data_IF_727495730465
#
_entry.id   IF_727495730465
#
_cell.length_a   1.000
_cell.length_b   1.000
_cell.length_c   1.000
_cell.angle_alpha   90.00
_cell.angle_beta   90.00
_cell.angle_gamma   90.00
#
_symmetry.space_group_name_H-M   'P 1'
#
loop_
_entity.id
_entity.type
_entity.pdbx_description
1 polymer ?
#
# COMPACT_ATOMS: atom_id res chain seq x y z
N UNK A 1 7.99 33.96 -4.23
CA UNK A 1 8.07 32.52 -5.43
C UNK A 1 8.21 31.53 -4.75
N UNK A 2 7.75 30.72 -4.65
CA UNK A 2 8.20 29.41 -4.34
C UNK A 2 9.73 28.66 -4.65
N UNK A 3 10.88 29.19 -3.57
CA UNK A 3 11.91 28.87 -3.91
C UNK A 3 12.15 27.04 -4.60
N UNK A 4 12.13 27.04 -5.90
CA UNK A 4 12.15 25.86 -6.67
C UNK A 4 13.63 25.11 -6.62
N UNK A 5 14.44 25.47 -6.18
CA UNK A 5 16.08 25.13 -6.26
C UNK A 5 16.21 24.58 -5.23
N UNK A 6 15.46 24.98 -3.75
CA UNK A 6 15.65 24.22 -2.72
C UNK A 6 14.75 23.28 -2.55
N UNK A 7 13.17 23.55 -3.19
CA UNK A 7 12.77 22.10 -3.63
C UNK A 7 13.40 20.79 -4.38
N UNK A 8 14.13 21.63 -5.39
CA UNK A 8 14.56 20.19 -6.65
C UNK A 8 15.89 19.84 -5.40
N UNK A 9 16.78 20.80 -4.55
CA UNK A 9 17.70 20.10 -3.72
C UNK A 9 17.46 18.89 -2.62
N UNK A 10 16.46 19.44 -2.10
CA UNK A 10 15.63 18.46 -1.26
C UNK A 10 15.00 16.82 -2.09
N UNK A 11 14.46 17.16 -3.15
CA UNK A 11 13.77 15.76 -3.92
C UNK A 11 15.53 14.90 -4.58
N UNK A 12 16.33 15.62 -5.02
CA UNK A 12 17.53 15.03 -4.96
C UNK A 12 18.60 14.11 -4.48
N UNK A 13 18.40 15.09 -2.73
CA UNK A 13 18.87 13.81 -1.92
C UNK A 13 17.91 12.76 -1.12
N UNK A 14 16.40 13.53 -1.34
CA UNK A 14 15.72 12.30 -0.35
C UNK A 14 15.89 11.12 -1.79
N UNK A 15 16.22 11.51 -3.28
CA UNK A 15 16.55 10.27 -4.17
C UNK A 15 17.39 9.13 -3.61
N UNK A 16 18.84 10.24 -3.96
CA UNK A 16 20.18 10.19 -3.95
C UNK A 16 20.38 8.77 -2.44
N UNK A 17 19.50 9.72 -1.55
CA UNK A 17 19.53 8.96 -0.14
C UNK A 17 18.91 7.60 -0.22
N UNK A 18 17.46 7.79 -0.78
CA UNK A 18 17.05 6.45 -0.52
C UNK A 18 17.96 5.49 -1.58
N UNK A 19 18.15 5.74 -2.80
CA UNK A 19 19.10 4.88 -3.86
C UNK A 19 20.28 4.22 -3.03
N UNK A 20 21.06 5.11 -2.67
CA UNK A 20 22.31 4.77 -1.97
C UNK A 20 22.55 4.08 -0.66
N UNK A 21 21.34 4.18 0.11
CA UNK A 21 21.36 4.04 1.78
C UNK A 21 21.16 2.28 1.17
N UNK A 22 19.95 1.79 0.17
CA UNK A 22 19.82 0.43 -0.05
C UNK A 22 20.93 -0.35 -0.25
N UNK A 23 21.77 0.08 -1.13
CA UNK A 23 22.88 -0.94 -1.04
C UNK A 23 23.55 -1.49 0.35
N UNK A 24 23.64 -0.72 1.27
CA UNK A 24 24.13 -1.59 2.45
C UNK A 24 22.91 -2.23 3.10
N UNK A 25 21.91 -1.72 3.11
CA UNK A 25 20.60 -2.23 4.12
C UNK A 25 20.34 -3.67 2.83
N UNK A 26 20.20 -3.41 2.17
CA UNK A 26 19.77 -4.81 0.98
C UNK A 26 21.19 -6.07 1.53
N UNK A 27 22.86 -5.85 1.46
CA UNK A 27 23.70 -7.06 1.85
C UNK A 27 22.82 -7.10 3.64
N UNK A 28 22.67 -6.08 4.37
CA UNK A 28 22.66 -6.51 6.06
C UNK A 28 21.24 -7.46 6.08
N UNK A 29 19.91 -7.05 4.81
CA UNK A 29 19.08 -8.05 5.04
C UNK A 29 19.36 -9.22 5.33
N UNK A 30 20.07 -9.57 4.02
CA UNK A 30 20.54 -10.46 3.60
C UNK A 30 21.02 -11.37 4.47
N UNK A 31 22.29 -10.71 5.24
CA UNK A 31 22.90 -11.43 5.98
C UNK A 31 22.05 -12.17 7.49
N UNK A 32 21.27 -11.14 7.55
CA UNK A 32 20.25 -10.74 9.04
C UNK A 32 19.60 -12.22 8.59
N UNK A 33 18.77 -12.75 7.26
CA UNK A 33 17.52 -13.16 6.66
C UNK A 33 16.67 -12.83 7.01
N UNK A 34 16.49 -11.35 6.58
CA UNK A 34 15.21 -10.57 6.71
C UNK A 34 15.00 -10.33 5.06
N UNK A 35 14.27 -11.50 4.18
CA UNK A 35 13.82 -11.78 3.43
C UNK A 35 12.45 -12.32 3.23
N UNK A 36 12.16 -11.83 1.91
CA UNK A 36 10.30 -12.32 2.01
C UNK A 36 11.10 -13.71 1.28
N UNK A 37 10.63 -14.98 1.73
CA UNK A 37 10.75 -16.14 1.66
C UNK A 37 9.37 -16.28 0.44
N UNK A 38 9.60 -17.28 -0.70
CA UNK A 38 8.84 -17.91 -1.96
C UNK A 38 7.81 -18.36 -0.66
N UNK A 39 6.86 -17.97 -1.31
CA UNK A 39 5.20 -18.89 -0.83
C UNK A 39 4.48 -18.91 -2.44
N UNK A 40 3.73 -19.99 -2.25
CA UNK A 40 3.04 -20.31 -3.27
C UNK A 40 2.20 -19.21 -3.82
N UNK A 41 1.68 -18.27 -2.79
CA UNK A 41 0.83 -17.29 -2.74
C UNK A 41 1.71 -15.66 -4.02
N UNK A 42 3.04 -16.33 -3.95
CA UNK A 42 3.84 -14.64 -4.14
C UNK A 42 4.81 -15.02 -5.69
N UNK A 43 4.20 -14.30 -6.56
CA UNK A 43 4.84 -14.66 -7.87
C UNK A 43 6.58 -14.44 -8.06
N UNK A 44 7.05 -14.71 -7.01
CA UNK A 44 8.65 -14.48 -6.76
C UNK A 44 8.87 -15.88 -6.71
N UNK A 45 10.06 -16.13 -7.64
CA UNK A 45 11.00 -17.53 -7.36
C UNK A 45 12.35 -17.15 -6.56
N UNK A 46 12.19 -16.05 -5.93
CA UNK A 46 13.90 -15.79 -5.56
C UNK A 46 13.73 -15.32 -4.19
N UNK A 47 14.42 -15.39 -3.09
CA UNK A 47 13.78 -14.64 -1.98
C UNK A 47 14.89 -12.99 -1.99
N UNK A 48 13.58 -12.30 -1.91
CA UNK A 48 14.08 -10.46 -2.30
C UNK A 48 14.14 -10.40 -0.76
N UNK A 49 15.12 -9.10 -0.40
CA UNK A 49 15.34 -8.61 1.08
C UNK A 49 14.21 -7.50 0.70
N UNK A 50 13.76 -7.87 2.33
CA UNK A 50 12.83 -6.32 2.59
C UNK A 50 14.04 -5.47 2.92
N UNK A 51 13.81 -4.06 3.06
CA UNK A 51 14.48 -2.90 3.65
C UNK A 51 14.43 -1.34 3.23
N UNK A 52 13.42 -1.72 1.90
CA UNK A 52 13.15 -0.78 1.27
C UNK A 52 12.53 0.58 2.63
N UNK A 53 11.63 -0.19 3.11
CA UNK A 53 11.09 1.00 3.79
C UNK A 53 12.03 1.71 4.30
N UNK A 54 13.28 0.98 5.74
CA UNK A 54 14.10 1.75 5.72
C UNK A 54 14.93 2.54 5.51
N UNK A 55 15.22 2.24 4.24
CA UNK A 55 15.84 3.36 3.50
C UNK A 55 15.29 4.64 2.75
N UNK A 56 13.65 4.47 3.13
CA UNK A 56 12.73 5.20 2.41
C UNK A 56 12.99 6.36 3.61
N UNK A 57 12.58 5.93 4.53
CA UNK A 57 12.64 6.61 6.07
C UNK A 57 13.62 7.55 6.27
N UNK A 58 14.88 6.65 6.16
CA UNK A 58 16.58 7.61 6.72
C UNK A 58 16.39 8.60 5.98
N UNK A 59 15.97 8.40 4.43
CA UNK A 59 16.12 9.32 3.31
C UNK A 59 15.14 10.41 3.90
N UNK A 60 14.02 10.35 3.80
CA UNK A 60 13.27 11.28 4.60
C UNK A 60 14.04 12.19 5.88
N UNK A 61 14.12 11.59 7.09
CA UNK A 61 14.71 12.39 8.04
C UNK A 61 15.59 13.33 7.61
N UNK A 62 17.01 12.66 7.09
CA UNK A 62 17.92 13.73 6.57
C UNK A 62 17.47 14.34 4.98
N UNK A 63 16.26 14.19 4.53
CA UNK A 63 15.77 15.18 3.69
C UNK A 63 15.06 16.01 4.47
N UNK A 64 14.41 16.07 5.49
CA UNK A 64 14.31 17.05 6.65
C UNK A 64 14.77 17.85 7.11
N UNK A 65 15.86 17.29 7.68
CA UNK A 65 17.36 17.73 8.24
C UNK A 65 17.53 18.63 7.03
N UNK A 66 18.08 18.56 6.09
CA UNK A 66 18.42 19.15 5.29
C UNK A 66 17.49 20.59 4.85
N UNK A 67 16.43 20.11 4.75
CA UNK A 67 15.67 21.37 4.50
C UNK A 67 15.19 22.39 5.55
N UNK A 68 15.53 21.86 6.92
CA UNK A 68 15.32 22.56 7.99
C UNK A 68 16.29 23.67 7.96
N UNK A 69 17.76 23.45 7.22
CA UNK A 69 18.78 23.83 7.34
C UNK A 69 19.59 25.22 6.04
N UNK A 70 18.04 24.83 4.83
CA UNK A 70 18.06 25.46 3.81
C UNK A 70 17.21 27.01 4.00
N UNK A 71 18.47 28.12 4.25
CA UNK A 71 17.55 28.92 4.60
C UNK A 71 15.94 29.60 3.67
N UNK A 72 16.02 29.51 2.53
CA UNK A 72 14.64 29.27 2.27
C UNK A 72 13.88 28.62 2.24
N UNK A 73 13.62 27.86 3.09
CA UNK A 73 12.51 26.49 3.54
C UNK A 73 12.68 26.75 5.23
N UNK A 74 13.48 27.64 5.82
CA UNK A 74 13.45 27.93 7.47
C UNK A 74 12.36 28.26 7.50
N UNK A 75 11.23 28.93 6.84
CA UNK A 75 9.88 29.32 7.38
C UNK A 75 8.82 28.35 7.65
N UNK A 76 8.94 27.03 7.57
CA UNK A 76 8.08 25.67 7.41
C UNK A 76 8.64 25.08 8.49
N UNK A 77 9.70 25.47 9.25
CA UNK A 77 10.14 25.02 10.62
C UNK A 77 9.79 25.95 11.41
N UNK A 78 10.07 27.30 11.60
CA UNK A 78 9.68 27.93 12.74
C UNK A 78 8.22 28.41 12.58
N UNK A 79 8.13 28.53 14.06
CA UNK A 79 6.50 28.44 14.66
C UNK A 79 5.26 28.00 14.67
N UNK A 80 5.97 26.50 13.86
CA UNK A 80 4.56 25.23 13.83
C UNK A 80 5.32 23.96 14.39
N UNK A 81 4.78 23.41 15.23
CA UNK A 81 4.80 21.94 15.60
C UNK A 81 4.85 20.70 14.40
N UNK A 82 4.12 21.33 13.21
CA UNK A 82 3.97 20.18 11.95
C UNK A 82 5.09 19.50 11.99
N UNK A 83 6.04 20.19 11.47
CA UNK A 83 7.45 19.82 10.85
C UNK A 83 7.75 18.27 11.98
N UNK A 84 7.77 18.64 13.21
CA UNK A 84 7.98 17.49 14.31
C UNK A 84 7.00 16.76 14.09
N UNK A 85 5.46 17.28 14.08
CA UNK A 85 4.45 15.95 14.14
C UNK A 85 4.65 15.02 12.98
N UNK A 86 5.17 15.54 11.82
CA UNK A 86 5.30 14.98 10.52
C UNK A 86 6.41 13.39 10.61
N UNK A 87 7.75 14.10 11.20
CA UNK A 87 8.75 13.14 12.01
C UNK A 87 8.20 12.14 12.99
N UNK A 88 7.54 12.84 13.83
CA UNK A 88 6.96 11.68 14.98
C UNK A 88 6.15 10.86 14.39
N UNK A 89 5.08 11.23 13.70
CA UNK A 89 3.86 10.54 12.87
C UNK A 89 4.71 9.65 12.44
N UNK A 90 5.48 9.59 11.32
CA UNK A 90 6.51 8.76 10.32
C UNK A 90 7.14 7.86 11.18
N UNK A 91 7.55 8.25 11.80
CA UNK A 91 8.37 7.55 13.21
C UNK A 91 7.07 6.07 13.27
N UNK A 92 6.09 6.39 14.02
CA UNK A 92 5.02 5.32 14.67
C UNK A 92 4.61 4.52 13.26
N UNK A 93 4.03 4.77 12.35
CA UNK A 93 3.69 4.43 10.91
C UNK A 93 4.82 3.10 10.33
N UNK A 94 6.05 4.16 10.49
CA UNK A 94 7.00 2.97 10.03
C UNK A 94 7.54 2.02 11.41
N UNK A 95 7.23 2.52 12.80
CA UNK A 95 7.97 0.97 13.25
C UNK A 95 6.48 0.11 13.23
N UNK A 96 5.39 0.56 13.52
CA UNK A 96 4.13 -0.38 13.11
C UNK A 96 4.41 -1.62 11.88
N UNK A 97 4.71 -0.69 10.80
CA UNK A 97 4.95 -1.77 9.84
C UNK A 97 5.98 -2.08 9.48
N UNK A 98 7.29 -1.67 10.23
CA UNK A 98 8.45 -2.47 10.44
C UNK A 98 8.12 -4.17 11.81
N UNK A 99 7.24 -3.80 12.46
CA UNK A 99 6.60 -5.15 13.55
C UNK A 99 6.01 -5.92 12.62
N UNK A 100 4.78 -4.72 11.64
CA UNK A 100 4.54 -6.73 10.83
C UNK A 100 5.56 -6.90 9.73
N UNK A 101 6.07 -6.30 9.09
CA UNK A 101 7.33 -7.36 8.28
C UNK A 101 7.83 -8.72 8.99
N UNK A 102 7.87 -8.15 10.23
CA UNK A 102 8.74 -9.15 11.29
C UNK A 102 7.89 -9.89 12.28
N UNK A 103 6.47 -9.93 12.44
CA UNK A 103 5.59 -10.70 13.09
C UNK A 103 4.38 -10.84 12.48
N UNK A 104 4.14 -10.38 11.49
CA UNK A 104 2.44 -10.54 11.32
C UNK A 104 1.54 -10.04 12.31
N UNK A 105 1.31 -8.72 11.77
CA UNK A 105 0.41 -7.83 12.95
C UNK A 105 -1.03 -8.60 12.65
N UNK A 106 -1.73 -8.79 13.89
CA UNK A 106 -3.53 -8.55 13.51
C UNK A 106 -3.82 -7.42 13.07
N UNK A 107 -4.40 -6.96 11.71
CA UNK A 107 -5.27 -5.97 11.59
C UNK A 107 -6.02 -5.08 12.66
N UNK A 108 -6.87 -5.44 13.55
CA UNK A 108 -6.76 -4.41 14.65
C UNK A 108 -5.68 -4.14 15.32
N UNK A 109 -4.29 -4.52 15.37
CA UNK A 109 -3.68 -3.91 16.46
C UNK A 109 -2.57 -2.66 14.90
N UNK A 110 -2.61 -3.13 13.77
CA UNK A 110 -2.44 -2.62 12.89
C UNK A 110 -2.70 -0.97 12.67
N UNK A 111 -4.51 -1.29 12.60
CA UNK A 111 -5.41 -0.13 12.21
C UNK A 111 -5.10 0.42 13.77
N UNK A 112 -4.61 0.41 15.05
CA UNK A 112 -4.39 0.94 16.41
C UNK A 112 -3.01 1.55 16.30
N UNK A 113 -2.03 1.28 15.50
CA UNK A 113 -0.92 1.78 15.06
C UNK A 113 -0.99 3.36 14.22
N UNK A 114 -1.96 3.10 13.21
CA UNK A 114 -2.49 4.04 12.03
C UNK A 114 -3.08 5.18 12.83
N UNK A 115 -4.36 4.99 13.68
CA UNK A 115 -4.92 5.99 14.40
C UNK A 115 -3.96 6.65 15.07
N UNK A 116 -2.64 5.98 16.27
CA UNK A 116 -2.05 6.38 16.58
C UNK A 116 -0.96 7.35 15.77
N UNK A 117 -0.17 7.05 14.85
CA UNK A 117 0.16 7.91 14.06
C UNK A 117 -0.50 9.34 13.92
N UNK A 118 -1.97 9.08 13.71
CA UNK A 118 -2.88 10.19 13.15
C UNK A 118 -3.51 10.59 14.46
N UNK A 119 -3.37 10.49 15.49
CA UNK A 119 -3.14 11.15 16.23
C UNK A 119 -2.10 11.94 16.99
N UNK A 120 -0.86 11.71 16.61
CA UNK A 120 0.49 12.26 16.84
C UNK A 120 0.52 13.28 15.69
N UNK A 121 -0.53 13.61 14.45
CA UNK A 121 -0.57 14.30 13.31
C UNK A 121 -1.55 15.62 14.00
N UNK A 122 -3.08 15.17 14.80
CA UNK A 122 -4.04 15.89 15.38
C UNK A 122 -3.51 16.71 16.49
N UNK A 123 -2.39 16.47 17.07
CA UNK A 123 -1.63 16.63 18.30
C UNK A 123 -0.87 17.80 18.08
N UNK A 124 -0.06 17.91 17.05
CA UNK A 124 0.66 18.66 16.50
C UNK A 124 0.28 19.49 15.19
N UNK A 125 -0.85 19.61 15.04
CA UNK A 125 -1.60 20.35 14.26
C UNK A 125 -1.47 20.02 12.89
N UNK A 126 -0.93 18.66 11.85
CA UNK A 126 -0.86 17.97 10.94
C UNK A 126 -2.27 17.52 10.70
N UNK A 127 -3.23 18.22 10.28
CA UNK A 127 -5.09 17.96 10.55
C UNK A 127 -5.41 18.72 9.09
N UNK A 128 -7.06 17.88 8.41
CA UNK A 128 -7.55 18.48 7.61
C UNK A 128 -8.91 19.23 8.54
N UNK A 129 -8.91 20.99 8.39
CA UNK A 129 -9.30 21.92 9.25
C UNK A 129 -10.58 21.77 8.54
N UNK A 130 -10.65 21.63 7.19
CA UNK A 130 -11.91 22.38 6.15
C UNK A 130 -11.41 21.43 4.71
N UNK A 131 -13.02 21.16 4.47
CA UNK A 131 -13.02 20.64 2.58
C UNK A 131 -13.99 21.07 2.03
N UNK A 132 -14.36 21.00 0.48
CA UNK A 132 -15.32 21.66 -0.34
C UNK A 132 -16.17 20.15 -0.85
N UNK A 133 -16.83 19.75 -0.34
CA UNK A 133 -17.72 18.71 -1.04
C UNK A 133 -18.58 19.46 -2.54
N UNK A 134 -18.11 19.25 -3.54
CA UNK A 134 -18.64 19.43 -4.12
C UNK A 134 -20.65 19.85 -4.42
N UNK A 135 -20.92 20.92 -5.16
CA UNK A 135 -22.96 21.35 -4.69
C UNK A 135 -23.29 21.28 -3.57
N UNK A 136 -22.59 20.87 -2.41
CA UNK A 136 -22.63 21.59 -1.27
C UNK A 136 -22.15 22.98 -0.18
N UNK A 137 -20.43 23.00 -0.77
CA UNK A 137 -20.17 24.23 -0.58
C UNK A 137 -18.29 23.92 0.33
N UNK A 138 -18.71 24.66 1.04
CA UNK A 138 -16.84 24.74 2.20
C UNK A 138 -17.64 24.18 3.26
N UNK A 139 -17.10 23.12 3.92
CA UNK A 139 -17.29 22.46 5.26
C UNK A 139 -15.82 23.29 5.85
N UNK A 140 -16.06 23.71 7.39
CA UNK A 140 -15.36 23.73 8.51
C UNK A 140 -15.56 23.07 9.54
N UNK A 141 -15.15 22.27 9.61
CA UNK A 141 -14.67 20.95 10.42
C UNK A 141 -14.86 21.92 11.53
N UNK A 142 -15.84 21.32 12.58
CA UNK A 142 -15.76 21.47 14.03
C UNK A 142 -14.99 20.12 14.54
N UNK A 143 -14.29 21.43 15.58
CA UNK A 143 -12.74 20.32 16.34
C UNK A 143 -13.16 19.36 17.17
N UNK A 144 -14.41 18.56 17.30
CA UNK A 144 -14.47 17.57 17.82
C UNK A 144 -14.34 16.30 16.31
N UNK A 145 -14.70 17.18 15.10
CA UNK A 145 -14.91 16.59 13.81
C UNK A 145 -13.09 16.05 13.49
N UNK A 146 -12.38 17.20 13.38
CA UNK A 146 -10.95 17.54 12.78
C UNK A 146 -10.45 16.22 13.28
N UNK A 147 -10.44 15.60 14.84
CA UNK A 147 -9.32 14.39 14.86
C UNK A 147 -9.75 12.88 13.96
N UNK A 148 -11.15 13.30 13.64
CA UNK A 148 -11.98 11.91 13.45
C UNK A 148 -12.01 11.66 12.07
N UNK A 149 -12.00 13.07 11.21
CA UNK A 149 -11.65 12.92 9.89
C UNK A 149 -10.61 12.64 8.89
N UNK A 150 -9.12 13.21 10.42
CA UNK A 150 -8.22 13.05 10.44
C UNK A 150 -7.78 12.07 10.09
N UNK A 151 -7.85 10.74 11.57
CA UNK A 151 -7.65 9.45 11.74
C UNK A 151 -8.24 8.66 10.11
N UNK A 152 -9.40 8.95 9.97
CA UNK A 152 -10.00 8.25 8.61
C UNK A 152 -9.09 8.51 7.01
N UNK A 153 -8.99 10.00 6.91
CA UNK A 153 -7.77 9.74 6.33
C UNK A 153 -6.79 9.38 6.00
N UNK A 154 -6.34 9.21 7.20
CA UNK A 154 -4.71 8.45 7.39
C UNK A 154 -5.13 7.09 6.91
N UNK A 155 -6.28 6.53 8.04
CA UNK A 155 -6.38 4.96 7.78
C UNK A 155 -6.60 4.74 6.20
N UNK A 156 -7.45 5.46 5.67
CA UNK A 156 -7.95 5.53 4.07
C UNK A 156 -7.24 4.92 3.02
N UNK A 157 -6.11 6.10 3.22
CA UNK A 157 -4.63 6.65 2.29
C UNK A 157 -3.10 5.22 2.69
N UNK A 158 -3.49 5.39 3.84
CA UNK A 158 -2.27 4.16 3.95
C UNK A 158 -2.44 2.99 3.78
N UNK A 159 -3.90 2.61 4.10
CA UNK A 159 -4.45 1.13 3.43
C UNK A 159 -4.58 1.19 2.23
N UNK A 160 -4.71 2.04 1.26
CA UNK A 160 -4.85 2.59 -0.42
C UNK A 160 -3.82 1.95 -0.60
N UNK A 161 -2.22 3.08 -0.05
CA UNK A 161 -0.89 2.48 -0.63
C UNK A 161 -0.49 1.44 -0.29
N UNK A 162 -0.70 0.75 0.97
CA UNK A 162 -0.17 -0.75 1.31
C UNK A 162 -1.17 -1.90 0.52
N UNK A 163 -2.24 -1.92 -0.26
CA UNK A 163 -2.95 -2.47 -1.01
C UNK A 163 -2.49 -2.77 -2.46
N UNK A 164 -1.69 -1.58 -2.86
CA UNK A 164 -1.31 -1.85 -4.43
C UNK A 164 0.18 -2.62 -4.04
N UNK A 165 0.98 -2.88 -3.01
CA UNK A 165 2.19 -2.95 -2.86
C UNK A 165 2.31 -4.46 -2.93
N UNK A 166 1.66 -4.76 -4.37
CA UNK A 166 1.13 -6.09 -4.59
C UNK A 166 2.54 -6.96 -5.63
N UNK A 167 2.79 -5.98 -6.33
CA UNK A 167 3.47 -5.97 -7.61
C UNK A 167 4.78 -5.04 -7.67
N UNK A 168 6.08 -5.58 -8.26
CA UNK A 168 7.31 -5.04 -8.15
C UNK A 168 7.18 -3.45 -9.04
N UNK A 169 7.76 -2.63 -8.55
CA UNK A 169 7.83 -1.41 -8.94
C UNK A 169 6.13 -0.15 -8.95
N UNK A 170 4.84 -1.32 -8.47
CA UNK A 170 3.74 -0.58 -8.59
C UNK A 170 3.33 0.58 -7.78
N UNK A 171 3.40 0.36 -6.08
CA UNK A 171 3.33 1.20 -5.58
C UNK A 171 4.14 2.31 -5.59
N UNK A 172 5.36 2.00 -5.81
CA UNK A 172 6.88 2.88 -5.74
C UNK A 172 6.09 4.19 -6.69
N UNK A 173 5.83 3.71 -7.96
CA UNK A 173 5.44 4.41 -9.56
C UNK A 173 4.24 4.90 -8.64
N UNK A 174 3.32 4.44 -8.49
CA UNK A 174 2.19 5.22 -8.80
C UNK A 174 2.31 6.55 -7.42
N UNK A 175 2.94 6.38 -6.42
CA UNK A 175 3.34 7.39 -5.21
C UNK A 175 3.93 8.39 -5.95
N UNK A 176 5.11 7.89 -6.73
CA UNK A 176 6.15 9.23 -7.16
C UNK A 176 5.30 10.28 -8.36
N UNK A 177 4.19 9.17 -8.99
CA UNK A 177 3.46 10.28 -10.32
C UNK A 177 2.53 11.02 -9.02
N UNK A 178 1.79 10.11 -8.48
CA UNK A 178 0.87 11.05 -7.70
C UNK A 178 1.78 12.12 -6.64
N UNK A 179 2.77 12.02 -6.04
CA UNK A 179 3.76 12.95 -4.62
C UNK A 179 4.38 13.86 -6.34
N UNK A 180 4.68 13.39 -6.87
CA UNK A 180 5.08 14.39 -8.12
C UNK A 180 4.18 15.36 -8.38
N UNK A 181 2.81 14.94 -8.63
CA UNK A 181 1.47 15.97 -9.67
C UNK A 181 0.98 16.97 -8.10
N UNK A 182 1.34 16.35 -6.94
CA UNK A 182 0.78 16.96 -6.07
C UNK A 182 1.94 18.26 -5.10
N UNK A 183 3.33 17.90 -5.28
CA UNK A 183 3.90 18.81 -5.52
C UNK A 183 3.98 20.05 -6.71
N UNK A 184 3.62 19.67 -7.32
CA UNK A 184 3.64 20.80 -8.73
C UNK A 184 2.11 21.25 -8.58
N UNK A 185 1.21 20.46 -8.11
CA UNK A 185 -0.38 21.48 -7.41
C UNK A 185 0.01 22.29 -6.32
N UNK A 186 0.73 22.30 -5.50
CA UNK A 186 1.19 22.57 -4.32
C UNK A 186 2.07 24.07 -4.61
N UNK A 187 3.00 23.58 -5.24
CA UNK A 187 4.13 24.72 -5.78
C UNK A 187 3.02 26.16 -6.69
N UNK A 188 2.80 25.24 -7.73
CA UNK A 188 1.51 26.28 -8.23
C UNK A 188 0.90 26.86 -7.22
N UNK A 189 -0.09 26.36 -6.50
CA UNK A 189 -0.94 27.37 -5.89
C UNK A 189 -0.32 28.11 -4.92
N UNK A 190 1.35 27.61 -4.46
CA UNK A 190 1.76 28.94 -3.79
C UNK A 190 2.37 30.50 -4.93
N UNK A 191 2.34 29.73 -5.91
CA UNK A 191 2.77 30.82 -6.92
C UNK A 191 1.39 31.49 -7.20
N UNK A 192 0.27 31.19 -7.09
CA UNK A 192 -0.71 31.91 -7.44
C UNK A 192 -1.04 32.62 -5.73
N UNK A 193 -0.79 32.39 -4.97
CA UNK A 193 -1.26 33.25 -3.72
C UNK A 193 -2.28 32.42 -2.89
N UNK A 194 -2.89 31.23 -3.27
CA UNK A 194 -3.98 30.53 -2.99
C UNK A 194 -3.37 29.91 -1.98
N UNK A 195 -2.35 29.60 -1.62
CA UNK A 195 -1.60 28.38 -0.43
C UNK A 195 -0.49 29.67 -0.38
N UNK A 196 -0.28 29.38 1.50
CA UNK A 196 0.72 30.18 2.20
C UNK A 196 1.85 29.39 1.66
N UNK A 197 3.28 30.91 1.89
CA UNK A 197 4.61 29.92 1.41
C UNK A 197 5.09 29.52 2.35
N UNK A 198 4.46 29.48 3.54
CA UNK A 198 4.78 28.25 4.74
C UNK A 198 4.38 26.80 4.75
N UNK A 199 3.66 26.23 3.88
CA UNK A 199 2.96 25.30 3.62
C UNK A 199 3.90 24.33 3.67
N UNK A 200 3.63 23.13 4.30
CA UNK A 200 4.73 22.43 4.23
C UNK A 200 4.08 20.96 3.53
N UNK A 201 2.69 21.13 3.03
CA UNK A 201 2.51 20.20 1.88
C UNK A 201 3.18 19.83 0.65
N UNK A 202 3.76 21.06 0.03
CA UNK A 202 4.60 20.45 -1.23
C UNK A 202 5.99 20.02 -1.06
N UNK A 203 6.76 20.46 0.65
CA UNK A 203 7.77 19.48 0.66
C UNK A 203 7.38 18.56 1.24
N UNK A 204 6.14 17.87 1.54
CA UNK A 204 6.36 16.63 2.24
C UNK A 204 5.84 15.51 0.31
N UNK A 205 5.68 16.50 -0.33
CA UNK A 205 4.99 15.81 -1.99
C UNK A 205 6.39 15.74 -1.87
N UNK A 206 7.11 16.76 -2.22
CA UNK A 206 8.19 16.63 -3.11
C UNK A 206 9.15 15.33 -2.25
N UNK A 207 9.85 15.46 -1.18
CA UNK A 207 10.32 13.96 -0.39
C UNK A 207 9.76 12.71 -0.84
N UNK A 208 8.27 12.75 -0.90
CA UNK A 208 7.81 11.08 -0.87
C UNK A 208 8.05 11.00 -2.64
N UNK A 209 7.77 11.78 -3.66
CA UNK A 209 8.40 11.86 -4.62
C UNK A 209 10.01 11.49 -4.94
N UNK A 210 11.01 12.08 -4.44
CA UNK A 210 12.05 11.66 -4.04
C UNK A 210 12.65 10.31 -3.71
N UNK A 211 11.99 9.96 -2.48
CA UNK A 211 12.21 8.45 -1.57
C UNK A 211 11.70 7.47 -2.57
N UNK A 212 10.28 7.79 -3.64
CA UNK A 212 9.84 6.41 -4.26
C UNK A 212 11.06 6.78 -6.24
N UNK A 213 11.45 7.86 -6.39
CA UNK A 213 12.07 7.47 -7.62
C UNK A 213 13.52 7.37 -6.97
N UNK A 214 14.26 7.38 -5.81
CA UNK A 214 15.74 6.66 -5.38
C UNK A 214 15.12 5.43 -5.12
N UNK A 215 14.28 4.83 -5.08
CA UNK A 215 14.18 3.34 -4.50
C UNK A 215 13.47 2.57 -5.62
N UNK A 216 13.01 2.95 -7.23
CA UNK A 216 12.56 2.59 -7.94
C UNK A 216 13.45 1.71 -9.21
N UNK A 217 14.92 2.07 -8.86
CA UNK A 217 16.04 1.25 -9.81
C UNK A 217 15.93 -0.49 -8.35
N UNK A 218 15.81 -0.22 -7.10
CA UNK A 218 15.62 -1.13 -6.63
C UNK A 218 14.35 -2.37 -6.55
N UNK A 219 13.56 -1.47 -7.00
CA UNK A 219 12.06 -2.02 -6.60
C UNK A 219 11.30 -2.77 -8.53
N UNK A 220 12.03 -1.68 -9.09
CA UNK A 220 11.68 -2.29 -10.64
C UNK A 220 11.80 -3.89 -11.09
N UNK A 221 10.59 -4.14 -11.54
CA UNK A 221 10.53 -6.00 -11.86
C UNK A 221 11.49 -6.15 -13.20
N UNK A 222 12.75 -7.06 -12.93
CA UNK A 222 12.51 -8.25 -11.54
C UNK A 222 13.09 -7.15 -10.36
N UNK A 223 12.63 -7.14 -9.10
CA UNK A 223 12.66 -6.48 -7.99
C UNK A 223 14.17 -6.83 -7.13
N UNK A 224 14.86 -6.14 -6.78
CA UNK A 224 15.89 -6.84 -5.77
C UNK A 224 15.51 -6.37 -4.22
N UNK A 225 14.76 -5.53 -4.10
CA UNK A 225 14.44 -5.02 -2.59
C UNK A 225 13.08 -5.14 -3.19
N UNK A 226 12.02 -5.43 -1.52
CA UNK A 226 11.00 -4.95 -1.22
C UNK A 226 11.01 -3.88 -0.10
N UNK A 227 9.89 -2.71 -0.48
CA UNK A 227 9.47 -1.65 0.69
C UNK A 227 8.56 -2.56 2.11
N UNK A 228 8.13 -3.91 2.19
CA UNK A 228 7.92 -4.01 2.94
C UNK A 228 6.65 -2.83 3.55
N UNK A 229 5.53 -3.59 4.55
CA UNK A 229 4.92 -2.97 5.10
C UNK A 229 5.36 -1.50 5.89
N UNK A 230 6.42 -1.56 6.30
CA UNK A 230 7.05 -0.40 6.64
C UNK A 230 6.90 0.69 5.65
N UNK A 231 7.60 0.32 4.44
CA UNK A 231 7.68 1.11 3.23
C UNK A 231 5.93 1.63 2.90
N UNK A 232 5.28 0.83 2.71
CA UNK A 232 3.92 1.35 1.91
C UNK A 232 3.12 1.64 3.23
N UNK A 233 2.96 1.72 4.18
CA UNK A 233 2.75 2.62 5.06
C UNK A 233 3.14 3.80 5.32
N UNK A 234 4.11 4.18 5.29
CA UNK A 234 5.01 5.42 5.31
C UNK A 234 4.49 6.09 4.06
N UNK A 235 4.59 5.61 3.26
CA UNK A 235 4.57 6.10 1.94
C UNK A 235 3.40 6.85 1.80
N UNK A 236 1.97 6.03 2.51
CA UNK A 236 1.02 6.55 2.45
C UNK A 236 0.35 7.84 3.45
N UNK A 237 1.39 7.26 4.77
CA UNK A 237 1.26 8.02 5.84
C UNK A 237 1.70 9.88 5.20
N UNK A 238 2.87 10.00 4.32
CA UNK A 238 3.29 11.10 3.42
C UNK A 238 2.45 11.58 2.79
N UNK A 239 1.25 10.55 1.89
CA UNK A 239 0.41 11.29 1.15
C UNK A 239 -0.75 11.61 1.73
N UNK A 240 -0.95 11.04 2.65
CA UNK A 240 -1.99 11.63 3.72
C UNK A 240 -1.80 13.03 4.70
N UNK A 241 -0.35 13.41 4.92
CA UNK A 241 -0.26 14.62 5.30
C UNK A 241 -0.03 15.46 4.11
N UNK A 242 0.50 15.16 2.69
CA UNK A 242 0.96 16.26 1.59
C UNK A 242 -0.52 16.80 1.82
N UNK A 243 -1.66 15.63 1.15
CA UNK A 243 -3.04 16.05 0.78
C UNK A 243 -3.57 17.17 1.97
N UNK A 244 -3.71 16.59 2.85
CA UNK A 244 -4.14 17.66 4.17
C UNK A 244 -3.60 18.72 3.97
N UNK A 245 -2.17 19.14 4.39
CA UNK A 245 -1.70 20.26 4.12
C UNK A 245 -1.88 21.00 2.45
N UNK A 246 -1.77 20.56 1.61
CA UNK A 246 -2.23 21.01 0.56
C UNK A 246 -4.17 21.98 0.67
N UNK A 247 -4.82 20.60 0.48
CA UNK A 247 -5.69 20.30 0.46
C UNK A 247 -7.15 20.87 1.17
N UNK A 248 -6.73 20.59 2.95
CA UNK A 248 -7.08 21.28 3.83
C UNK A 248 -6.92 22.52 4.39
N UNK A 249 -6.16 23.30 3.49
CA UNK A 249 -5.63 24.99 3.88
C UNK A 249 -5.59 25.78 2.88
N UNK A 250 -6.41 25.41 1.30
CA UNK A 250 -6.82 26.14 0.30
C UNK A 250 -7.55 27.20 0.25
N UNK A 251 -7.95 28.27 0.32
CA UNK A 251 -9.11 29.22 0.58
C UNK A 251 -10.47 28.81 -0.78
N UNK A 252 -11.26 29.34 -0.10
CA UNK A 252 -12.38 29.56 -1.51
C UNK A 252 -12.12 29.95 -2.99
N UNK A 253 -11.89 29.14 -3.52
CA UNK A 253 -11.36 29.58 -5.11
C UNK A 253 -12.90 29.62 -6.00
N UNK A 254 -13.36 31.30 -6.07
CA UNK A 254 -14.89 30.93 -6.49
C UNK A 254 -14.38 31.22 -7.93
N UNK A 255 -14.53 30.03 -9.10
CA UNK A 255 -14.61 30.47 -10.67
C UNK A 255 -15.00 29.01 -11.23
N UNK A 256 -15.41 29.32 -12.29
CA UNK A 256 -16.40 28.32 -13.49
C UNK A 256 -15.30 26.60 -13.58
N UNK A 257 -14.25 26.81 -12.66
CA UNK A 257 -13.47 25.62 -12.77
C UNK A 257 -13.54 24.72 -11.23
N UNK A 258 -15.02 25.18 -10.26
CA UNK A 258 -15.18 24.90 -8.79
C UNK A 258 -14.78 23.21 -9.16
N UNK A 259 -15.28 22.39 -10.28
CA UNK A 259 -15.76 21.16 -9.59
C UNK A 259 -14.35 20.32 -9.29
N UNK A 260 -13.45 20.90 -10.24
CA UNK A 260 -11.73 20.02 -9.99
C UNK A 260 -10.92 20.29 -8.99
N UNK A 261 -11.62 21.65 -8.48
CA UNK A 261 -10.10 22.35 -7.39
C UNK A 261 -10.91 22.32 -5.94
N UNK A 262 -12.26 20.96 -5.77
CA UNK A 262 -12.45 20.58 -4.71
C UNK A 262 -10.99 20.08 -3.82
N UNK A 263 -10.61 20.30 -2.36
CA UNK A 263 -9.17 19.67 -2.06
C UNK A 263 -9.29 18.46 -1.61
N UNK A 264 -10.68 18.63 -1.42
CA UNK A 264 -10.37 16.72 -1.31
C UNK A 264 -10.20 15.83 -2.40
N UNK A 265 -10.85 16.08 -3.90
CA UNK A 265 -11.22 15.60 -5.11
C UNK A 265 -9.98 15.51 -5.56
N UNK A 266 -9.59 16.70 -5.52
CA UNK A 266 -7.84 16.40 -6.10
C UNK A 266 -7.04 15.22 -5.44
N UNK A 267 -6.66 15.08 -4.54
CA UNK A 267 -6.11 13.90 -3.71
C UNK A 267 -6.65 12.34 -4.17
N UNK A 268 -8.22 12.19 -4.48
CA UNK A 268 -8.66 11.19 -4.69
C UNK A 268 -8.66 11.06 -5.97
N UNK A 269 -8.34 12.16 -7.03
CA UNK A 269 -8.22 11.75 -7.85
C UNK A 269 -6.84 11.26 -8.23
N UNK A 270 -5.35 11.79 -8.04
CA UNK A 270 -3.88 11.93 -8.06
C UNK A 270 -4.00 10.14 -7.03
N UNK A 271 -4.74 9.85 -6.42
CA UNK A 271 -4.46 8.26 -5.70
C UNK A 271 -5.43 7.70 -6.24
N UNK A 272 -5.73 7.82 -7.42
CA UNK A 272 -7.20 7.62 -7.60
C UNK A 272 -7.48 5.91 -7.99
N UNK A 273 -6.41 4.90 -8.60
CA UNK A 273 -5.70 4.31 -8.77
C UNK A 273 -6.09 3.31 -6.95
N UNK A 274 -5.14 3.92 -6.26
CA UNK A 274 -5.10 2.91 -5.18
C UNK A 274 -6.67 2.94 -3.95
N UNK A 275 -6.88 4.38 -4.08
CA UNK A 275 -8.43 4.53 -3.74
C UNK A 275 -9.49 3.74 -3.91
N UNK A 276 -9.67 3.62 -5.37
CA UNK A 276 -10.39 2.73 -6.24
C UNK A 276 -10.27 1.17 -6.00
N UNK A 277 -8.82 0.59 -5.89
CA UNK A 277 -8.81 -0.37 -5.69
C UNK A 277 -9.49 -1.00 -3.98
N UNK A 278 -9.13 0.31 -3.27
CA UNK A 278 -9.48 0.04 -1.98
C UNK A 278 -11.14 -0.06 -1.61
N UNK A 279 -11.56 0.73 -2.37
CA UNK A 279 -13.00 0.91 -2.51
C UNK A 279 -13.58 -0.20 -3.14
N UNK A 280 -13.27 -0.57 -4.23
CA UNK A 280 -14.17 -2.14 -5.08
C UNK A 280 -14.01 -3.32 -4.34
N UNK A 281 -12.41 -3.13 -3.34
CA UNK A 281 -12.34 -4.70 -2.14
C UNK A 281 -12.87 -4.34 -1.15
N UNK A 282 -13.66 -3.45 -0.44
CA UNK A 282 -14.37 -3.11 0.00
C UNK A 282 -15.85 -3.24 0.24
N UNK A 283 -16.54 -2.78 -1.26
CA UNK A 283 -17.78 -3.06 -1.82
C UNK A 283 -17.83 -4.73 -2.61
N UNK A 284 -16.88 -5.33 -2.72
CA UNK A 284 -16.76 -7.10 -3.11
C UNK A 284 -16.64 -8.03 -1.90
N UNK A 285 -16.11 -7.14 -0.76
CA UNK A 285 -15.57 -8.40 0.55
C UNK A 285 -17.76 -7.67 1.55
N UNK A 286 -18.15 -6.57 1.41
CA UNK A 286 -19.90 -6.33 2.04
C UNK A 286 -20.69 -7.48 1.06
N UNK A 287 -20.46 -7.11 0.08
CA UNK A 287 -21.44 -7.97 -1.39
C UNK A 287 -21.24 -9.38 -0.52
N UNK A 288 -20.31 -9.71 -0.47
CA UNK A 288 -20.08 -11.66 -0.30
C UNK A 288 -20.27 -11.61 1.07
N UNK A 289 -20.69 -10.95 2.11
CA UNK A 289 -20.75 -11.46 3.55
C UNK A 289 -19.50 -11.61 4.23
N UNK A 290 -18.08 -11.18 3.86
CA UNK A 290 -17.31 -12.17 3.88
C UNK A 290 -16.61 -10.65 5.21
N UNK A 291 -15.63 -11.04 6.13
CA UNK A 291 -15.32 -10.26 6.94
C UNK A 291 -14.23 -9.70 6.88
N UNK A 292 -13.79 -8.22 7.04
CA UNK A 292 -12.39 -7.49 6.72
C UNK A 292 -11.38 -8.21 6.64
N UNK A 293 -11.16 -9.40 7.41
CA UNK A 293 -9.90 -9.99 7.66
C UNK A 293 -9.60 -10.94 6.26
N UNK A 294 -10.34 -11.50 5.47
CA UNK A 294 -9.98 -12.36 4.48
C UNK A 294 -9.22 -11.73 3.40
N UNK A 295 -8.01 -12.21 2.64
CA UNK A 295 -7.20 -12.09 1.97
C UNK A 295 -8.43 -11.84 0.72
N UNK A 296 -8.21 -10.72 0.26
CA UNK A 296 -8.57 -10.78 -1.39
C UNK A 296 -7.59 -10.66 -2.21
N UNK A 297 -8.16 -11.74 -3.56
CA UNK A 297 -7.37 -12.20 -4.57
C UNK A 297 -8.01 -11.02 -5.46
N UNK A 298 -8.78 -10.17 -5.74
CA UNK A 298 -9.37 -9.48 -6.41
C UNK A 298 -8.99 -8.23 -7.02
N UNK A 299 -8.05 -7.76 -6.29
CA UNK A 299 -7.34 -6.34 -6.98
C UNK A 299 -7.19 -6.37 -8.24
N UNK A 300 -7.07 -4.99 -8.44
CA UNK A 300 -7.43 -4.27 -10.02
C UNK A 300 -6.08 -4.52 -10.95
N UNK A 301 -4.89 -5.08 -10.14
CA UNK A 301 -3.71 -5.62 -10.88
C UNK A 301 -3.60 -7.04 -10.92
N UNK A 302 -4.44 -8.29 -9.87
CA UNK A 302 -4.45 -9.26 -10.01
C UNK A 302 -5.84 -9.54 -11.27
N UNK A 303 -6.48 -8.52 -11.54
CA UNK A 303 -7.45 -9.08 -12.60
C UNK A 303 -6.65 -8.44 -14.03
N UNK A 304 -5.45 -7.68 -14.06
CA UNK A 304 -4.96 -6.90 -14.96
C UNK A 304 -3.73 -8.57 -15.27
N UNK A 305 -3.36 -9.69 -14.20
CA UNK A 305 -2.86 -10.29 -14.77
C UNK A 305 -3.14 -11.59 -15.00
N UNK A 306 -4.40 -11.94 -14.28
CA UNK A 306 -5.23 -13.01 -15.32
C UNK A 306 -6.06 -12.97 -16.52
N UNK A 307 -6.32 -11.12 -16.85
CA UNK A 307 -6.19 -11.07 -18.47
C UNK A 307 -5.13 -10.72 -19.39
N UNK A 308 -4.01 -11.97 -19.06
CA UNK A 308 -2.95 -12.22 -19.37
C UNK A 308 -1.98 -11.14 -19.63
N UNK A 309 -1.60 -9.54 -19.18
CA UNK A 309 -0.71 -8.74 -19.06
C UNK A 309 0.32 -9.19 -18.22
N UNK A 310 1.68 -9.47 -18.94
CA UNK A 310 2.76 -9.95 -17.75
C UNK A 310 2.66 -8.81 -16.58
N UNK A 311 3.17 -8.86 -15.83
CA UNK A 311 3.76 -7.87 -14.38
C UNK A 311 4.21 -6.67 -15.06
N UNK A 312 5.15 -6.84 -15.70
CA UNK A 312 5.60 -5.33 -16.53
C UNK A 312 4.33 -4.16 -16.64
N UNK A 313 3.61 -5.12 -17.73
CA UNK A 313 2.91 -4.16 -18.61
C UNK A 313 1.72 -3.83 -17.93
N UNK A 314 1.12 -4.69 -16.61
CA UNK A 314 0.36 -4.49 -15.72
C UNK A 314 0.53 -2.96 -15.02
N UNK A 315 1.78 -3.23 -14.01
CA UNK A 315 2.69 -1.65 -13.72
C UNK A 315 2.61 -0.64 -14.54
N UNK A 316 3.26 -0.94 -15.70
CA UNK A 316 3.45 0.56 -17.15
C UNK A 316 1.39 0.82 -17.17
N UNK A 317 1.02 0.12 -17.38
CA UNK A 317 -1.21 -0.04 -17.45
C UNK A 317 -1.13 1.18 -16.29
N UNK A 318 -1.31 0.81 -14.93
CA UNK A 318 -1.49 1.33 -13.76
C UNK A 318 -0.60 2.89 -13.69
N UNK A 319 0.22 2.72 -14.26
CA UNK A 319 1.31 3.80 -13.72
C UNK A 319 0.37 5.30 -14.86
N UNK A 320 0.31 4.76 -16.50
CA UNK A 320 -0.36 5.63 -17.05
C UNK A 320 -2.08 5.89 -16.73
N UNK A 321 -2.41 5.35 -16.59
CA UNK A 321 -3.66 5.43 -15.35
C UNK A 321 -3.68 6.74 -14.67
N UNK A 322 -2.46 6.54 -13.96
CA UNK A 322 -2.18 7.53 -12.45
C UNK A 322 -1.86 8.89 -12.70
N UNK A 323 -0.79 8.50 -14.12
CA UNK A 323 -0.21 10.03 -14.99
C UNK A 323 -2.03 10.94 -15.65
N UNK A 324 -2.36 9.39 -16.12
CA UNK A 324 -4.02 10.63 -17.00
C UNK A 324 -4.37 11.40 -15.71
N UNK A 325 -4.72 10.82 -14.70
CA UNK A 325 -5.62 11.21 -13.80
C UNK A 325 -5.32 12.49 -13.38
N UNK A 326 -3.07 12.48 -12.83
CA UNK A 326 -2.83 13.38 -12.82
C UNK A 326 -2.87 14.76 -13.32
N UNK A 327 -2.42 14.21 -14.29
CA UNK A 327 -2.77 15.32 -15.77
C UNK A 327 -3.98 15.86 -15.75
N UNK A 328 -5.21 15.26 -15.71
CA UNK A 328 -6.49 15.98 -16.12
C UNK A 328 -6.54 16.80 -14.38
N UNK A 329 -6.22 16.72 -13.29
CA UNK A 329 -6.34 17.59 -12.29
C UNK A 329 -5.29 19.00 -12.06
N UNK A 330 -3.92 18.49 -12.66
CA UNK A 330 -2.79 19.63 -13.34
C UNK A 330 -3.21 20.38 -14.54
N UNK A 331 -4.28 19.71 -15.27
CA UNK A 331 -4.18 20.31 -16.81
C UNK A 331 -5.09 22.24 -16.47
N UNK A 332 -6.22 21.95 -15.89
CA UNK A 332 -6.57 23.38 -15.76
C UNK A 332 -5.63 24.25 -14.65
N UNK A 333 -5.07 24.29 -14.17
CA UNK A 333 -4.32 24.85 -13.40
C UNK A 333 -3.39 25.63 -13.82
N UNK A 334 -3.13 25.29 -15.27
CA UNK A 334 -1.74 25.61 -16.43
C UNK A 334 -2.85 26.57 -17.42
N UNK A 335 -3.92 25.80 -17.45
CA UNK A 335 -4.62 25.79 -19.10
C UNK A 335 -6.42 26.37 -18.25
N UNK A 336 -6.58 27.42 -18.05
CA UNK A 336 -8.11 27.64 -16.74
C UNK A 336 -9.09 27.58 -18.19
N UNK A 337 -8.59 28.30 -19.58
CA UNK A 337 -9.66 28.09 -20.22
C UNK A 337 -9.81 26.68 -21.67
N UNK A 338 -8.86 26.03 -21.36
CA UNK A 338 -8.75 24.70 -22.06
C UNK A 338 -9.58 24.09 -21.77
N UNK A 339 -10.69 23.18 -22.44
CA UNK A 339 -11.31 22.13 -22.43
C UNK A 339 -10.19 20.90 -21.91
N UNK A 340 -10.61 20.47 -20.51
CA UNK A 340 -9.68 19.15 -20.12
C UNK A 340 -10.22 17.91 -20.59
N UNK A 341 -11.90 18.19 -20.84
CA UNK A 341 -12.51 16.56 -20.37
C UNK A 341 -12.30 15.91 -21.98
N UNK A 342 -11.90 16.62 -23.05
CA UNK A 342 -11.65 16.49 -24.12
C UNK A 342 -10.38 15.25 -24.73
N UNK A 343 -9.21 15.73 -24.20
CA UNK A 343 -7.90 15.31 -24.77
C UNK A 343 -7.81 14.46 -23.74
N UNK A 344 -7.86 14.62 -22.43
CA UNK A 344 -7.96 13.29 -21.20
C UNK A 344 -8.84 12.33 -21.44
N UNK A 345 -10.02 12.39 -22.15
CA UNK A 345 -10.68 11.54 -22.52
C UNK A 345 -10.63 10.82 -23.65
N UNK A 346 -9.80 11.42 -24.41
CA UNK A 346 -9.46 10.67 -25.60
C UNK A 346 -8.38 9.89 -25.26
N UNK A 347 -7.31 9.96 -24.36
CA UNK A 347 -6.00 9.25 -23.83
C UNK A 347 -6.78 8.35 -22.95
N UNK A 348 -7.55 8.51 -21.96
CA UNK A 348 -8.08 7.34 -21.25
C UNK A 348 -8.69 6.48 -22.16
N UNK A 349 -9.88 6.33 -23.48
CA UNK A 349 -10.52 5.71 -24.45
C UNK A 349 -9.60 5.26 -24.80
N UNK A 350 -8.08 5.29 -25.06
CA UNK A 350 -7.50 4.43 -25.55
C UNK A 350 -6.75 3.71 -25.08
N UNK A 351 -6.21 4.07 -24.08
CA UNK A 351 -5.89 3.24 -22.72
C UNK A 351 -6.92 1.98 -22.29
N UNK A 352 -8.20 1.89 -22.46
CA UNK A 352 -9.01 1.16 -21.80
C UNK A 352 -9.32 0.47 -23.30
N UNK A 353 -9.44 1.05 -24.06
CA UNK A 353 -9.13 0.14 -25.57
C UNK A 353 -8.00 -0.55 -25.60
N UNK A 354 -6.80 -0.04 -25.26
CA UNK A 354 -5.66 -1.06 -25.38
C UNK A 354 -5.64 -2.28 -24.34
N UNK A 355 -6.24 -2.15 -23.23
CA UNK A 355 -6.83 -2.93 -21.87
C UNK A 355 -7.67 -3.78 -22.66
N UNK A 356 -8.67 -3.37 -23.44
CA UNK A 356 -9.78 -4.27 -23.80
C UNK A 356 -9.49 -5.20 -24.73
N UNK A 357 -8.33 -4.78 -26.35
CA UNK A 357 -7.99 -5.29 -27.22
C UNK A 357 -6.90 -6.09 -27.01
N UNK A 358 -6.10 -5.89 -26.04
CA UNK A 358 -4.39 -6.60 -26.12
C UNK A 358 -4.38 -8.03 -26.96
N UNK A 359 -3.63 -7.99 -28.18
CA UNK A 359 -3.51 -9.46 -28.85
C UNK A 359 -3.23 -10.44 -27.34
N UNK A 360 -2.74 -10.47 -26.34
CA UNK A 360 -2.34 -11.08 -24.97
C UNK A 360 -3.56 -12.22 -24.20
N UNK A 361 -4.51 -11.62 -24.65
CA UNK A 361 -6.16 -11.34 -23.93
C UNK A 361 -6.79 -12.99 -24.93
N UNK A 362 -7.00 -12.70 -26.62
CA UNK A 362 -6.97 -13.85 -27.02
C UNK A 362 -6.13 -15.25 -27.03
N UNK A 363 -4.63 -14.80 -26.63
CA UNK A 363 -3.70 -16.35 -26.69
C UNK A 363 -4.41 -16.57 -25.37
N UNK A 364 -4.82 -15.92 -24.16
CA UNK A 364 -5.06 -16.83 -22.74
C UNK A 364 -6.86 -17.03 -22.78
N UNK A 365 -7.48 -16.41 -23.98
CA UNK A 365 -8.72 -17.24 -23.88
C UNK A 365 -8.40 -18.84 -24.39
N UNK A 366 -7.73 -18.83 -25.57
CA UNK A 366 -7.82 -20.23 -26.25
C UNK A 366 -6.81 -21.07 -25.38
N UNK A 367 -5.59 -20.39 -24.49
CA UNK A 367 -5.53 -21.64 -23.86
C UNK A 367 -6.63 -22.11 -22.50
N UNK A 368 -7.14 -21.12 -22.40
CA UNK A 368 -8.10 -21.44 -21.15
C UNK A 368 -9.11 -22.24 -21.62
N UNK A 369 -10.00 -21.74 -23.07
CA UNK A 369 -10.85 -22.74 -23.91
C UNK A 369 -10.03 -24.53 -24.13
N UNK A 370 -8.47 -24.53 -24.46
CA UNK A 370 -8.01 -25.90 -24.56
C UNK A 370 -7.82 -26.72 -22.82
N UNK A 371 -7.37 -26.09 -21.86
CA UNK A 371 -7.36 -26.59 -20.31
C UNK A 371 -8.35 -26.98 -20.46
N UNK A 372 -9.94 -26.38 -20.62
CA UNK A 372 -11.70 -26.82 -20.27
C UNK A 372 -11.69 -27.58 -20.80
N UNK A 373 -11.52 -27.51 -22.37
CA UNK A 373 -12.05 -28.89 -23.32
C UNK A 373 -11.15 -30.36 -22.76
N UNK A 374 -9.54 -30.21 -22.41
CA UNK A 374 -9.01 -31.02 -21.71
C UNK A 374 -8.97 -31.32 -20.55
N UNK A 375 -9.83 -31.08 -19.09
CA UNK A 375 -10.40 -31.17 -18.18
C UNK A 375 -12.07 -32.12 -18.53
N UNK A 376 -12.62 -31.51 -19.24
CA UNK A 376 -14.02 -32.26 -20.15
C UNK A 376 -13.36 -33.29 -20.55
N UNK A 377 -12.54 -33.39 -21.11
CA UNK A 377 -11.96 -34.72 -22.25
C UNK A 377 -11.29 -36.06 -21.23
N UNK A 378 -10.74 -35.56 -20.06
CA UNK A 378 -10.74 -36.87 -19.44
C UNK A 378 -11.42 -37.31 -18.69
N UNK A 379 -11.91 -38.39 -19.15
CA UNK A 379 -12.57 -38.97 -17.91
C UNK A 379 -12.22 -40.03 -17.12
N UNK A 380 -13.09 -39.64 -15.80
CA UNK A 380 -12.62 -40.28 -14.51
C UNK A 380 -12.31 -41.17 -14.21
N UNK A 381 -12.46 -42.42 -15.07
CA UNK A 381 -11.86 -43.96 -15.20
C UNK A 381 -10.79 -43.98 -16.33
N UNK A 382 -10.39 -43.41 -16.74
CA UNK A 382 -8.74 -43.59 -17.68
C UNK A 382 -7.55 -43.12 -16.47
N UNK A 383 -7.79 -43.37 -15.01
CA UNK A 383 -6.43 -43.22 -14.28
C UNK A 383 -6.41 -44.92 -13.80
N UNK A 384 -5.93 -45.54 -14.36
CA UNK A 384 -5.46 -46.41 -13.86
C UNK A 384 -5.44 -48.05 -14.68
N UNK A 385 -4.14 -48.47 -15.71
CA UNK A 385 -4.18 -49.64 -15.91
C UNK A 385 -2.79 -49.67 -15.87
N UNK A 386 -2.32 -50.18 -14.03
CA UNK A 386 -0.92 -50.49 -13.98
C UNK A 386 -1.13 -50.72 -12.69
N UNK A 387 -1.36 -51.27 -11.25
CA UNK A 387 -1.24 -51.71 -10.40
C UNK A 387 -0.95 -53.31 -10.42
N UNK A 388 0.12 -53.98 -11.10
CA UNK A 388 0.75 -55.09 -10.53
C UNK A 388 0.36 -55.31 -9.52
N UNK A 389 -0.25 -56.29 -9.57
CA UNK A 389 -0.28 -57.36 -8.53
C UNK A 389 0.99 -58.48 -8.54
N UNK A 390 1.47 -58.09 -7.09
CA UNK A 390 2.75 -58.96 -6.98
C UNK A 390 1.87 -60.63 -7.02
N UNK A 391 2.31 -61.42 -7.53
CA UNK A 391 1.66 -63.11 -8.10
C UNK A 391 2.35 -63.53 -6.54
N UNK A 392 1.70 -63.93 -5.83
CA UNK A 392 2.50 -64.65 -4.14
C UNK A 392 2.32 -66.07 -4.91
N UNK A 393 2.85 -66.92 -5.66
CA UNK A 393 3.11 -68.03 -5.56
C UNK A 393 4.26 -68.87 -6.41
N UNK A 394 5.01 -69.55 -5.10
CA UNK A 394 6.29 -70.57 -5.41
C UNK A 394 7.71 -69.40 -4.40
N UNK A 395 8.01 -70.79 -3.35
CA UNK A 395 8.64 -71.73 -3.02
C UNK A 395 9.64 -71.27 -1.74
N UNK A 396 9.38 -72.25 -0.95
CA UNK A 396 10.18 -73.11 -0.47
C UNK A 396 11.32 -72.15 0.64
N UNK A 397 10.58 -72.90 2.07
CA UNK A 397 11.35 -73.36 3.14
C UNK A 397 12.82 -73.34 3.39
N UNK A 398 13.21 -72.81 4.61
CA UNK A 398 14.82 -73.41 5.16
C UNK A 398 14.72 -72.79 6.45
N UNK A 399 13.96 -73.64 7.16
CA UNK A 399 14.31 -73.76 8.54
C UNK A 399 15.83 -72.80 9.04
N UNK A 400 15.22 -72.37 10.66
CA UNK A 400 16.14 -72.68 11.57
C UNK A 400 16.03 -71.53 12.73
N UNK A 401 15.96 -72.27 13.87
CA UNK A 401 15.34 -72.34 15.20
C UNK A 401 16.44 -71.32 16.37
N UNK A 402 16.03 -69.93 16.73
CA UNK A 402 16.40 -70.05 17.84
C UNK A 402 14.99 -68.58 19.10
N UNK A 403 14.42 -69.24 19.36
CA UNK A 403 14.27 -68.94 21.10
C UNK A 403 14.48 -67.93 21.73
N UNK A 404 13.05 -67.60 22.24
CA UNK A 404 12.65 -66.67 23.64
C UNK A 404 12.73 -64.90 23.42
N UNK A 405 11.84 -64.99 25.02
CA UNK A 405 10.55 -64.88 25.38
C UNK A 405 9.72 -63.41 25.53
N UNK A 406 8.56 -63.34 25.71
CA UNK A 406 7.48 -62.85 25.96
C UNK A 406 7.83 -62.08 27.50
N UNK A 407 7.51 -60.64 27.36
CA UNK A 407 6.89 -59.99 28.70
C UNK A 407 5.09 -59.21 28.69
N UNK A 408 4.45 -59.63 28.50
CA UNK A 408 3.00 -58.94 28.73
C UNK A 408 3.25 -58.57 30.16
N UNK A 409 2.29 -57.17 29.98
CA UNK A 409 2.45 -56.36 31.14
C UNK A 409 0.72 -55.83 30.61
N UNK A 410 -0.17 -56.45 31.20
CA UNK A 410 -1.67 -55.73 31.18
C UNK A 410 -1.63 -55.12 32.80
N UNK A 411 -2.27 -53.36 32.95
CA UNK A 411 -2.70 -53.70 34.17
C UNK A 411 -3.55 -52.43 33.68
N UNK A 412 -5.18 -52.23 33.23
CA UNK A 412 -6.40 -52.38 33.92
C UNK A 412 -6.43 -51.37 35.08
N UNK A 413 -7.44 -50.65 35.29
CA UNK A 413 -8.38 -49.94 36.09
C UNK A 413 -7.89 -49.06 36.98
N UNK A 414 -9.06 -48.04 37.67
CA UNK A 414 -10.49 -47.79 37.63
C UNK A 414 -10.14 -46.34 38.20
N UNK A 415 -11.29 -45.76 37.43
CA UNK A 415 -12.43 -45.32 38.43
C UNK A 415 -12.39 -44.34 39.59
N UNK A 416 -13.27 -43.43 39.75
CA UNK A 416 -13.51 -42.65 40.95
C UNK A 416 -13.08 -41.38 41.21
N UNK A 417 -13.56 -40.20 40.94
CA UNK A 417 -15.11 -39.51 41.65
C UNK A 417 -15.08 -38.54 42.44
N UNK A 418 -15.52 -37.45 41.93
CA UNK A 418 -16.17 -36.20 42.07
C UNK A 418 -15.86 -35.29 43.50
N UNK A 419 -15.82 -33.96 42.83
CA UNK A 419 -16.66 -33.19 43.78
C UNK A 419 -16.53 -31.72 43.09
N UNK A 420 -17.66 -31.36 42.68
CA UNK A 420 -18.05 -29.73 42.88
C UNK A 420 -18.31 -29.33 43.98
N UNK A 421 -17.57 -27.91 44.83
CA UNK A 421 -18.67 -27.45 45.52
C UNK A 421 -18.73 -25.91 44.80
N UNK A 422 -19.92 -25.29 44.78
CA UNK A 422 -20.85 -24.46 45.52
C UNK A 422 -20.39 -23.22 45.43
N UNK A 423 -21.11 -22.54 44.71
CA UNK A 423 -21.81 -20.89 44.94
C UNK A 423 -21.43 -20.24 46.24
N UNK A 424 -21.29 -19.34 46.59
CA UNK A 424 -21.99 -18.29 47.81
C UNK A 424 -21.56 -16.94 47.35
N UNK A 425 -22.70 -16.11 47.39
CA UNK A 425 -22.85 -15.36 47.45
C UNK A 425 -23.22 -14.43 48.98
N UNK A 426 -22.48 -13.53 48.76
CA UNK A 426 -23.10 -11.94 49.67
C UNK A 426 -22.21 -10.81 49.56
N UNK A 427 -22.44 -9.40 49.28
CA UNK A 427 -24.09 -8.87 49.70
C UNK A 427 -23.10 -7.94 50.41
N UNK A 428 -23.54 -6.46 49.79
CA UNK A 428 -23.86 -5.30 50.66
C UNK A 428 -22.36 -3.95 50.98
N UNK A 429 -22.88 -3.45 49.68
CA UNK A 429 -22.79 -1.65 51.04
C UNK A 429 -21.14 -1.30 51.69
N UNK A 430 -20.86 -0.39 50.70
CA UNK A 430 -20.72 1.04 51.00
C UNK A 430 -20.32 1.76 49.75
#
# INVERSE_FOLDING_TARGET
MPPLGAYAVVALISAAGTYLVMFPLRRLALRVGFVAKPDERRIHARSTPYGGGVAMFLAFLLAMLVASQLHQLQGLFQGSSEPLGLMLGAAVIFAVGTIDDVRDMSAPAKMAGEVLAAMVFVFMGVTMSQFKIPMIGFLVLSPGMTPLLTAAWVIVITNAVNLIDGLDGLAAGIVAIAAGALAVYGLRLIYMGLLPSDNLGPLIAVIAFGVCVGFLPHNFHPARAFMGDAGALFLGLLMAAATMEIGGRTPDVSGQTFFFFAPLFIPVFILGVPIADLAFAFVRRTARGTGFHTPDKDHVHHRLLRLGHGPRRTVLILWAWTAVLSGFVLYPLFRPRANVIIPFGVIALGLALYMLFHPGLRKYALDAEEDAAGALGASPWEASPDSEVPDASASEMRSDASTHPCTVATSSSSVAGGRRPRVSTSGAED
#
